data_IF_650094809605
#
_entry.id   IF_650094809605
#
_cell.length_a   1.000
_cell.length_b   1.000
_cell.length_c   1.000
_cell.angle_alpha   90.00
_cell.angle_beta   90.00
_cell.angle_gamma   90.00
#
_symmetry.space_group_name_H-M   'P 1'
#
loop_
_entity.id
_entity.type
_entity.pdbx_description
1 polymer ?
#
# COMPACT_ATOMS: atom_id res chain seq x y z
N UNK A 1 16.03 -20.51 -18.20
CA UNK A 1 14.96 -19.92 -17.66
C UNK A 1 15.63 -18.16 -17.81
N UNK A 2 15.04 -17.62 -17.88
CA UNK A 2 14.48 -15.84 -17.79
C UNK A 2 15.16 -15.26 -16.66
N UNK A 3 16.17 -15.08 -16.31
CA UNK A 3 16.73 -14.46 -14.58
C UNK A 3 15.46 -13.78 -14.98
N UNK A 4 14.94 -13.77 -13.56
CA UNK A 4 13.89 -12.70 -13.15
C UNK A 4 14.88 -11.32 -12.72
N UNK A 5 13.95 -10.71 -13.72
CA UNK A 5 15.10 -8.77 -13.65
C UNK A 5 14.29 -8.52 -12.21
N UNK A 6 15.47 -8.36 -11.81
CA UNK A 6 15.39 -7.66 -10.06
C UNK A 6 15.62 -6.61 -9.47
N UNK A 7 14.70 -5.83 -9.37
CA UNK A 7 15.08 -4.25 -8.96
C UNK A 7 15.91 -4.38 -7.90
N UNK A 8 17.17 -3.11 -7.61
CA UNK A 8 18.00 -2.21 -6.90
C UNK A 8 17.27 -1.70 -5.38
N UNK A 9 15.39 -1.79 -5.44
CA UNK A 9 14.97 -0.96 -5.03
C UNK A 9 14.24 -1.83 -3.97
N UNK A 10 13.62 -1.59 -2.80
CA UNK A 10 12.47 -1.93 -2.53
C UNK A 10 11.28 -1.07 -2.59
N UNK A 11 10.06 -2.42 -3.01
CA UNK A 11 8.81 -1.16 -3.33
C UNK A 11 7.62 -1.13 -2.23
N UNK A 12 7.52 0.47 -1.69
CA UNK A 12 6.62 0.32 -0.55
C UNK A 12 5.14 1.03 -1.15
N UNK A 13 3.86 -0.53 -1.35
CA UNK A 13 3.38 0.00 -1.96
C UNK A 13 1.59 0.30 -1.09
N UNK A 14 0.91 1.26 -1.09
CA UNK A 14 0.21 2.55 -0.01
C UNK A 14 -1.14 2.59 -1.23
N UNK A 15 -1.97 2.91 -0.19
CA UNK A 15 -3.29 3.55 -0.81
C UNK A 15 -4.37 2.88 -0.22
N UNK A 16 -5.24 3.55 -0.59
CA UNK A 16 -7.13 2.95 0.25
C UNK A 16 -7.70 1.68 -0.12
N UNK A 17 -8.38 1.10 0.76
CA UNK A 17 -8.97 -0.37 -0.22
C UNK A 17 -9.40 -0.55 -1.02
N UNK A 18 -9.29 -1.44 -1.42
CA UNK A 18 -10.10 -1.85 -3.38
C UNK A 18 -8.92 -1.61 -4.24
N UNK A 19 -8.11 -0.56 -4.22
CA UNK A 19 -6.90 -0.02 -5.24
C UNK A 19 -6.63 -0.93 -5.95
N UNK A 20 -6.45 -2.33 -5.62
CA UNK A 20 -5.90 -3.30 -6.02
C UNK A 20 -4.46 -3.68 -5.80
N UNK A 21 -4.11 -2.53 -4.89
CA UNK A 21 -2.44 -3.14 -4.40
C UNK A 21 -2.20 -4.54 -4.18
N UNK A 22 -2.95 -5.57 -3.37
CA UNK A 22 -2.47 -7.25 -3.30
C UNK A 22 -2.29 -7.50 -4.75
N UNK A 23 -3.02 -7.18 -5.33
CA UNK A 23 -3.24 -8.14 -6.66
C UNK A 23 -1.95 -7.74 -7.55
N UNK A 24 -1.43 -6.39 -7.60
CA UNK A 24 -0.75 -5.90 -8.70
C UNK A 24 1.13 -6.23 -7.79
N UNK A 25 0.90 -6.02 -6.41
CA UNK A 25 1.55 -6.86 -5.57
C UNK A 25 2.52 -8.22 -6.02
N UNK A 26 1.34 -8.66 -5.79
CA UNK A 26 1.80 -9.93 -5.92
C UNK A 26 2.77 -10.27 -7.51
N UNK A 27 1.88 -9.63 -8.63
CA UNK A 27 2.37 -9.79 -10.46
C UNK A 27 4.16 -9.32 -9.73
N UNK A 28 3.60 -8.33 -9.43
CA UNK A 28 5.16 -7.71 -9.11
C UNK A 28 6.15 -8.39 -8.32
N UNK A 29 5.98 -9.30 -7.16
CA UNK A 29 6.58 -9.70 -6.58
C UNK A 29 7.07 -11.43 -7.21
N UNK A 30 5.94 -11.80 -7.93
CA UNK A 30 6.27 -12.85 -9.00
C UNK A 30 7.46 -12.47 -10.47
N UNK A 31 6.78 -11.49 -10.56
CA UNK A 31 7.96 -11.41 -11.97
C UNK A 31 9.04 -10.95 -11.72
N UNK A 32 9.56 -10.34 -9.99
CA UNK A 32 10.84 -9.71 -9.78
C UNK A 32 11.47 -11.12 -8.98
N UNK A 33 10.90 -12.04 -8.80
CA UNK A 33 11.30 -13.12 -7.44
C UNK A 33 11.69 -12.43 -6.24
N UNK A 34 11.28 -11.57 -5.73
CA UNK A 34 11.21 -11.12 -4.40
C UNK A 34 10.03 -10.70 -3.32
N UNK A 35 9.90 -11.20 -2.12
CA UNK A 35 8.85 -11.37 -0.94
C UNK A 35 8.24 -10.13 -1.06
N UNK A 36 6.94 -10.20 -1.20
CA UNK A 36 6.03 -9.20 -1.00
C UNK A 36 5.13 -8.91 0.97
N UNK A 37 5.71 -8.51 1.37
CA UNK A 37 5.33 -8.40 2.97
C UNK A 37 4.00 -7.93 2.47
N UNK A 38 3.06 -8.05 3.40
CA UNK A 38 1.41 -7.70 3.47
C UNK A 38 1.37 -7.12 5.08
N UNK A 39 1.42 -6.37 5.04
CA UNK A 39 0.78 -5.82 6.92
C UNK A 39 -0.28 -6.53 7.96
N UNK A 40 -1.33 -5.79 6.53
CA UNK A 40 -2.47 -6.31 6.91
C UNK A 40 -2.78 -8.00 7.13
N UNK A 41 -2.24 -9.19 6.69
CA UNK A 41 -1.92 -10.77 6.82
C UNK A 41 -0.84 -9.89 8.09
N UNK A 42 0.06 -10.02 8.50
CA UNK A 42 0.82 -9.99 9.37
C UNK A 42 0.19 -9.81 10.34
N UNK A 43 -0.69 -8.60 10.40
CA UNK A 43 -1.76 -7.95 11.65
C UNK A 43 -2.46 -8.96 11.87
N UNK A 44 -3.87 -9.49 11.09
CA UNK A 44 -4.20 -11.26 11.34
C UNK A 44 -3.69 -12.13 12.10
N UNK A 45 -2.26 -12.80 11.24
CA UNK A 45 -1.62 -13.64 12.07
C UNK A 45 -1.39 -13.56 13.43
N UNK A 46 -1.12 -12.18 13.95
CA UNK A 46 -0.58 -12.35 15.05
C UNK A 46 -1.73 -12.13 15.86
N UNK A 47 -2.91 -11.29 15.80
CA UNK A 47 -4.08 -10.98 16.52
C UNK A 47 -5.10 -11.68 16.11
N UNK A 48 -5.87 -12.51 15.69
CA UNK A 48 -6.39 -12.83 15.15
C UNK A 48 -7.90 -12.17 14.51
N UNK A 49 -7.55 -10.85 14.65
CA UNK A 49 -8.73 -10.05 14.48
C UNK A 49 -8.74 -9.57 12.67
N UNK A 50 -9.68 -9.62 12.28
CA UNK A 50 -10.14 -9.36 10.94
C UNK A 50 -9.63 -7.21 10.81
N UNK A 51 -8.81 -7.06 9.91
CA UNK A 51 -8.57 -5.67 10.11
C UNK A 51 -10.28 -5.05 9.48
N UNK A 52 -11.13 -5.76 8.73
CA UNK A 52 -11.74 -5.00 8.27
C UNK A 52 -13.23 -4.90 9.65
N UNK A 53 -12.66 -5.59 10.64
CA UNK A 53 -13.40 -5.69 12.03
C UNK A 53 -13.83 -4.47 12.05
N UNK A 54 -15.36 -4.16 12.94
CA UNK A 54 -15.55 -2.96 13.99
C UNK A 54 -15.45 -2.92 15.07
N UNK A 55 -14.82 -3.80 15.90
CA UNK A 55 -14.58 -4.21 16.96
C UNK A 55 -13.04 -3.20 17.31
N UNK A 56 -13.86 -2.45 18.53
CA UNK A 56 -12.42 -1.85 19.74
C UNK A 56 -11.53 -2.43 19.21
N UNK A 57 -10.42 -2.09 19.38
CA UNK A 57 -8.73 -2.65 19.83
C UNK A 57 -8.23 -1.60 20.16
N UNK A 58 -6.99 -1.97 20.67
CA UNK A 58 -6.02 -1.51 21.56
C UNK A 58 -5.07 -0.52 20.19
N UNK A 59 -4.92 0.21 20.79
CA UNK A 59 -4.06 1.25 19.77
C UNK A 59 -2.53 1.09 19.85
N UNK A 60 -2.35 0.15 21.01
CA UNK A 60 -1.06 -0.64 21.38
C UNK A 60 -0.25 -1.55 20.01
N UNK A 61 -1.54 -2.18 19.71
CA UNK A 61 -1.36 -3.19 18.35
C UNK A 61 -1.07 -2.05 17.12
N UNK A 62 -1.74 -0.80 17.29
CA UNK A 62 -1.62 -0.39 15.68
C UNK A 62 -0.13 0.16 16.25
N UNK A 63 0.33 0.40 16.96
CA UNK A 63 2.31 1.05 16.96
C UNK A 63 3.00 -0.21 16.97
N UNK A 64 2.68 -1.14 17.78
CA UNK A 64 3.36 -2.22 17.04
C UNK A 64 3.96 -3.06 15.78
N UNK A 65 2.49 -2.84 14.64
CA UNK A 65 2.33 -2.92 13.45
C UNK A 65 3.22 -1.52 12.51
N UNK A 66 3.21 -0.59 13.51
CA UNK A 66 3.79 0.93 12.51
C UNK A 66 5.08 0.45 12.63
N UNK A 67 5.62 -0.28 14.02
CA UNK A 67 7.10 0.05 14.22
C UNK A 67 7.62 -1.23 13.67
N UNK A 68 6.97 -2.08 13.68
CA UNK A 68 7.19 -3.79 12.42
C UNK A 68 7.62 -3.18 10.96
N UNK A 69 5.76 -2.13 10.49
CA UNK A 69 6.79 -1.62 9.29
C UNK A 69 7.77 -0.77 9.28
N UNK A 70 8.48 -0.03 10.09
CA UNK A 70 9.38 1.04 10.09
C UNK A 70 10.81 -0.01 9.67
N UNK A 71 10.45 -1.17 10.77
CA UNK A 71 11.54 -2.26 11.14
C UNK A 71 12.09 -2.61 9.56
N UNK A 72 11.32 -3.22 9.32
CA UNK A 72 11.15 -3.64 7.77
C UNK A 72 11.72 -2.55 6.82
N UNK A 73 11.17 -1.18 6.80
CA UNK A 73 11.55 0.05 6.01
C UNK A 73 13.30 0.05 6.03
N UNK A 74 13.42 0.23 7.50
CA UNK A 74 15.27 0.25 7.79
C UNK A 74 16.13 -1.12 7.10
N UNK A 75 15.44 -2.11 7.26
CA UNK A 75 16.15 -3.40 6.65
C UNK A 75 16.66 -3.66 4.68
N UNK A 76 16.01 -2.56 4.48
CA UNK A 76 15.96 -2.15 2.79
C UNK A 76 17.39 -2.74 2.48
N UNK A 77 17.55 -3.31 1.54
CA UNK A 77 19.06 -3.23 0.59
C UNK A 77 18.73 -3.61 -0.68
N UNK A 78 19.73 -2.70 -1.68
CA UNK A 78 19.51 -3.50 -2.99
C UNK A 78 19.83 -4.80 -3.08
N UNK A 79 20.66 -5.63 -2.31
CA UNK A 79 21.14 -7.23 -2.18
C UNK A 79 19.76 -7.80 -1.59
N UNK A 80 18.63 -7.60 -0.88
CA UNK A 80 16.91 -8.32 -0.60
C UNK A 80 16.08 -7.34 -0.72
N UNK A 81 16.00 -6.71 -2.22
CA UNK A 81 14.66 -6.03 -1.98
C UNK A 81 13.88 -6.85 -1.90
N UNK A 82 12.60 -5.53 -1.08
CA UNK A 82 10.95 -6.50 -0.97
C UNK A 82 9.95 -5.57 -1.40
N UNK A 83 9.13 -5.63 -1.31
CA UNK A 83 7.80 -5.54 -1.78
C UNK A 83 7.06 -5.18 -0.03
N UNK A 84 6.33 -4.08 0.44
CA UNK A 84 5.65 -3.61 1.35
C UNK A 84 4.80 -3.37 1.19
N UNK A 85 3.36 -3.99 1.38
CA UNK A 85 2.10 -3.14 0.58
C UNK A 85 1.49 -3.31 2.23
N UNK A 86 1.06 -2.24 2.45
CA UNK A 86 0.20 -1.31 3.53
C UNK A 86 -0.24 0.14 3.40
N UNK A 87 -0.89 0.33 4.37
CA UNK A 87 -1.93 1.56 4.11
C UNK A 87 -0.71 2.62 4.65
N UNK A 88 0.05 3.16 5.17
CA UNK A 88 0.56 4.11 5.73
C UNK A 88 2.02 3.51 5.20
N UNK A 89 2.80 3.02 4.66
CA UNK A 89 4.02 2.49 4.17
C UNK A 89 4.37 3.36 3.61
N UNK A 90 4.30 4.24 2.44
CA UNK A 90 5.01 5.39 2.31
C UNK A 90 5.37 6.60 3.28
N UNK A 91 4.23 6.96 4.38
CA UNK A 91 3.82 7.72 4.95
C UNK A 91 5.01 7.81 5.87
N UNK A 92 4.88 6.24 6.57
CA UNK A 92 6.06 5.95 7.44
C UNK A 92 7.62 5.63 6.92
N UNK A 93 7.38 5.80 5.87
CA UNK A 93 9.16 6.23 5.01
C UNK A 93 9.41 7.52 4.94
N UNK A 94 8.69 8.45 4.80
CA UNK A 94 8.90 9.66 4.10
C UNK A 94 9.37 10.44 5.98
N UNK A 95 8.26 9.80 6.63
CA UNK A 95 8.27 10.86 8.08
C UNK A 95 9.66 10.58 9.13
N UNK A 96 10.04 9.34 8.90
CA UNK A 96 10.89 8.62 9.19
C UNK A 96 12.28 9.22 8.27
N UNK A 97 12.48 10.05 7.75
CA UNK A 97 13.39 10.28 6.49
C UNK A 97 14.11 9.44 5.75
N UNK A 98 13.53 8.23 5.91
CA UNK A 98 14.23 6.53 5.74
C UNK A 98 14.20 6.70 4.12
N UNK A 99 13.79 7.59 3.56
CA UNK A 99 13.29 7.71 1.88
C UNK A 99 14.95 8.35 1.31
N UNK A 100 15.22 9.12 2.07
CA UNK A 100 16.80 9.48 1.79
C UNK A 100 17.81 8.64 1.58
N UNK A 101 18.04 7.42 2.33
CA UNK A 101 19.24 7.30 2.99
C UNK A 101 19.19 5.28 2.51
N UNK A 102 17.92 5.16 2.30
CA UNK A 102 17.79 3.83 1.72
C UNK A 102 17.28 3.52 0.57
N UNK A 103 17.52 2.72 -0.61
CA UNK A 103 17.21 1.81 -1.41
C UNK A 103 15.51 1.63 -1.72
N UNK A 104 14.52 2.54 -1.25
CA UNK A 104 13.05 2.31 -1.67
C UNK A 104 12.33 3.30 -2.52
N UNK A 105 11.46 2.91 -3.02
CA UNK A 105 10.64 3.53 -3.62
C UNK A 105 8.89 3.48 -2.98
N UNK A 106 8.33 4.77 -2.82
CA UNK A 106 6.53 4.68 -2.29
C UNK A 106 5.79 4.85 -3.61
N UNK A 107 5.02 4.28 -3.55
CA UNK A 107 3.93 4.32 -4.38
C UNK A 107 2.80 4.10 -3.90
N UNK A 108 1.69 5.41 -4.54
CA UNK A 108 0.26 5.42 -4.22
C UNK A 108 -0.77 4.48 -5.43
N UNK A 109 -1.60 3.52 -4.95
CA UNK A 109 -2.38 2.67 -5.95
C UNK A 109 -4.00 3.98 -5.19
N UNK A 110 -4.32 4.56 -5.92
CA UNK A 110 -5.22 5.43 -6.06
C UNK A 110 -6.33 5.34 -7.10
N UNK A 111 -8.20 5.07 -6.41
CA UNK A 111 -8.72 5.36 -7.61
C UNK A 111 -10.22 5.88 -6.55
N UNK A 112 -10.89 7.19 -7.21
CA UNK A 112 -11.92 7.21 -6.26
C UNK A 112 -12.34 6.50 -5.55
N UNK A 113 -13.34 6.92 -4.53
CA UNK A 113 -14.13 6.15 -3.59
C UNK A 113 -15.10 5.24 -4.42
N UNK A 114 -16.20 6.04 -5.09
CA UNK A 114 -17.34 5.02 -5.81
C UNK A 114 -16.83 4.00 -6.96
N UNK A 115 -15.39 4.07 -7.47
CA UNK A 115 -14.60 3.22 -7.95
C UNK A 115 -14.30 1.75 -7.11
N UNK A 116 -13.97 2.42 -5.90
CA UNK A 116 -13.36 1.17 -5.07
C UNK A 116 -14.76 0.50 -4.60
N UNK A 117 -15.78 1.26 -4.27
CA UNK A 117 -16.95 0.52 -3.87
C UNK A 117 -17.26 -0.81 -5.19
N UNK A 118 -17.91 0.37 -6.09
CA UNK A 118 -18.29 -0.58 -7.40
C UNK A 118 -17.42 -2.14 -7.47
N UNK A 119 -16.00 -1.64 -7.29
CA UNK A 119 -15.44 -2.89 -7.63
C UNK A 119 -15.44 -3.82 -5.95
N UNK A 120 -15.61 -3.43 -4.76
CA UNK A 120 -16.30 -4.01 -3.65
C UNK A 120 -17.58 -4.86 -3.76
N UNK A 121 -18.35 -4.16 -4.51
CA UNK A 121 -20.03 -4.94 -4.98
C UNK A 121 -19.93 -6.04 -6.15
N UNK A 122 -19.19 -6.05 -7.16
CA UNK A 122 -18.71 -7.10 -7.59
C UNK A 122 -18.33 -8.10 -6.94
N UNK A 123 -17.49 -8.03 -6.13
CA UNK A 123 -16.81 -8.71 -5.71
C UNK A 123 -17.70 -9.67 -4.68
N UNK A 124 -18.63 -8.81 -4.22
CA UNK A 124 -19.75 -9.17 -2.96
C UNK A 124 -20.57 -10.16 -3.49
N UNK A 125 -21.00 -9.92 -4.74
CA UNK A 125 -22.10 -10.55 -5.33
C UNK A 125 -21.47 -11.56 -6.52
N UNK A 126 -20.28 -11.67 -6.80
CA UNK A 126 -19.62 -12.84 -6.93
C UNK A 126 -19.12 -13.90 -5.81
N UNK A 127 -19.06 -13.64 -4.61
CA UNK A 127 -18.72 -14.38 -3.91
C UNK A 127 -20.13 -15.50 -3.01
N UNK A 128 -20.83 -14.17 -3.02
CA UNK A 128 -22.63 -14.23 -2.23
C UNK A 128 -23.29 -14.08 -3.53
N UNK A 129 -23.56 -14.71 -4.88
CA UNK A 129 -24.77 -14.05 -5.77
C UNK A 129 -26.41 -13.96 -5.36
N UNK A 130 -26.61 -14.40 -3.84
CA UNK A 130 -27.76 -14.22 -3.25
C UNK A 130 -27.75 -12.03 -2.24
N UNK A 131 -26.56 -11.63 -2.46
CA UNK A 131 -26.73 -10.74 -1.67
C UNK A 131 -26.88 -9.68 -1.89
N UNK A 132 -27.74 -8.88 -1.11
CA UNK A 132 -28.66 -7.87 -1.30
C UNK A 132 -27.88 -6.17 -1.43
N UNK A 133 -26.54 -6.45 -0.80
CA UNK A 133 -25.63 -5.41 -0.86
C UNK A 133 -25.56 -4.35 -1.70
N UNK A 134 -25.81 -3.26 -1.47
CA UNK A 134 -26.28 -1.88 -2.56
C UNK A 134 -24.66 -0.80 -2.07
N UNK A 135 -24.69 0.43 -3.51
CA UNK A 135 -23.32 0.40 -3.40
C UNK A 135 -23.43 1.85 -2.28
N UNK A 136 -24.94 2.19 -2.03
CA UNK A 136 -24.71 3.23 -0.87
C UNK A 136 -24.48 2.52 0.35
N UNK A 137 -24.55 1.74 0.91
CA UNK A 137 -24.20 0.64 2.48
C UNK A 137 -22.74 0.23 2.18
N UNK A 138 -22.22 0.03 1.25
CA UNK A 138 -20.74 0.02 1.14
C UNK A 138 -20.21 1.25 0.76
N UNK A 139 -20.24 2.06 0.40
CA UNK A 139 -19.85 3.55 0.38
C UNK A 139 -19.57 4.49 1.80
N UNK A 140 -20.87 3.94 2.43
CA UNK A 140 -21.36 4.44 4.53
C UNK A 140 -20.44 3.69 5.12
N UNK A 141 -20.02 2.25 4.90
CA UNK A 141 -19.32 1.49 5.49
C UNK A 141 -17.98 1.78 5.59
N UNK A 142 -17.31 1.73 3.66
CA UNK A 142 -15.73 2.46 4.09
C UNK A 142 -15.85 3.94 4.45
N UNK A 143 -16.53 4.61 4.55
CA UNK A 143 -16.44 6.32 4.95
C UNK A 143 -16.34 6.03 6.76
N UNK A 144 -17.22 4.94 7.45
CA UNK A 144 -17.20 4.58 8.51
C UNK A 144 -15.63 4.35 8.74
N UNK A 145 -15.17 3.53 8.18
CA UNK A 145 -13.83 2.53 8.40
C UNK A 145 -13.09 3.42 8.18
N UNK A 146 -12.88 4.26 6.91
CA UNK A 146 -11.94 5.32 6.75
C UNK A 146 -11.95 6.43 8.03
N UNK A 147 -12.69 7.05 8.78
CA UNK A 147 -12.88 7.56 9.59
C UNK A 147 -12.34 7.13 11.04
N UNK A 148 -12.46 5.54 11.06
CA UNK A 148 -11.99 5.02 12.81
C UNK A 148 -10.54 5.16 11.94
N UNK A 149 -9.69 4.24 10.72
CA UNK A 149 -8.57 4.51 10.36
C UNK A 149 -8.11 5.92 10.91
N UNK A 150 -8.63 7.01 10.67
CA UNK A 150 -8.04 8.14 10.80
C UNK A 150 -7.93 9.00 12.62
N UNK A 151 -9.20 8.43 13.39
CA UNK A 151 -9.10 8.64 14.51
C UNK A 151 -7.58 7.95 15.09
N UNK A 152 -7.53 6.99 15.00
CA UNK A 152 -6.16 5.82 15.20
C UNK A 152 -5.37 6.14 14.82
N UNK A 153 -5.03 6.57 13.77
CA UNK A 153 -3.99 7.11 13.11
C UNK A 153 -3.83 8.92 14.01
N UNK A 154 -4.36 9.53 14.40
CA UNK A 154 -4.14 10.48 15.11
C UNK A 154 -3.71 10.51 16.59
N UNK A 155 -4.05 9.20 16.88
CA UNK A 155 -3.98 8.96 18.22
C UNK A 155 -2.36 8.42 18.26
N UNK A 156 -1.90 7.85 17.39
CA UNK A 156 -0.66 7.32 16.99
C UNK A 156 0.87 7.45 16.54
N UNK A 157 -0.04 9.10 15.47
CA UNK A 157 0.77 9.51 15.05
C UNK A 157 0.00 11.18 15.02
N UNK A 158 0.06 11.70 15.35
CA UNK A 158 -0.53 13.33 15.62
C UNK A 158 -0.22 14.15 14.87
N UNK A 159 1.09 13.97 14.31
CA UNK A 159 1.32 15.12 13.39
C UNK A 159 0.61 14.55 11.87
N UNK A 160 -0.22 13.29 12.27
CA UNK A 160 -1.07 13.12 11.11
C UNK A 160 -2.41 14.17 11.05
N UNK A 161 -2.51 14.98 11.64
CA UNK A 161 -3.87 15.71 12.27
C UNK A 161 -4.50 16.20 10.73
N UNK A 162 -5.41 15.92 10.44
CA UNK A 162 -6.55 16.49 9.13
C UNK A 162 -5.45 16.19 7.69
N UNK A 163 -4.63 15.61 7.94
CA UNK A 163 -3.90 14.92 6.66
C UNK A 163 -4.71 14.02 6.37
N UNK A 164 -4.86 14.28 4.33
CA UNK A 164 -5.27 12.73 3.82
C UNK A 164 -4.02 12.02 3.30
N UNK A 165 -3.70 11.29 4.00
CA UNK A 165 -2.55 10.38 4.07
C UNK A 165 -2.70 9.65 2.27
N UNK A 166 -3.87 10.00 1.91
CA UNK A 166 -3.85 8.83 0.10
C UNK A 166 -3.84 10.36 -0.70
N UNK A 167 -3.87 10.69 -0.18
CA UNK A 167 -3.57 12.22 -1.42
C UNK A 167 -2.40 12.34 -2.40
N UNK A 168 -2.89 12.61 -3.65
CA UNK A 168 -1.68 12.15 -4.68
C UNK A 168 -0.54 13.54 -4.91
N UNK A 169 -0.93 14.63 -3.83
CA UNK A 169 -0.66 15.62 -3.71
C UNK A 169 0.59 15.65 -2.27
N UNK A 170 0.42 14.74 -1.77
CA UNK A 170 0.52 14.81 -0.02
C UNK A 170 2.10 14.50 -0.18
N UNK A 171 3.03 15.74 0.44
CA UNK A 171 4.15 16.29 0.56
C UNK A 171 4.57 15.89 2.42
N UNK A 172 5.65 16.35 2.52
CA UNK A 172 6.22 16.25 3.96
C UNK A 172 6.48 17.37 4.22
N UNK A 173 6.86 17.71 5.99
CA UNK A 173 6.99 18.77 6.26
C UNK A 173 8.52 19.87 5.48
N UNK A 174 9.00 18.67 4.72
CA UNK A 174 10.00 19.71 3.80
C UNK A 174 9.74 20.31 2.21
N UNK A 175 8.40 19.55 2.13
CA UNK A 175 7.42 20.12 0.59
C UNK A 175 7.71 18.95 -0.27
N UNK A 176 9.12 18.19 0.43
CA UNK A 176 8.76 16.59 -0.60
C UNK A 176 8.02 15.61 -1.31
N UNK A 177 7.65 15.32 -2.10
CA UNK A 177 6.45 14.39 -2.16
C UNK A 177 6.70 13.26 -1.64
N UNK A 178 5.53 13.00 -0.48
CA UNK A 178 5.55 11.52 0.11
C UNK A 178 5.37 10.08 -1.01
N UNK A 179 4.87 10.58 -2.06
CA UNK A 179 4.85 9.42 -2.96
C UNK A 179 5.44 9.26 -4.46
N UNK A 180 6.84 8.74 -4.82
CA UNK A 180 7.51 8.55 -5.79
C UNK A 180 6.59 8.52 -7.07
N UNK A 181 5.76 7.18 -7.03
CA UNK A 181 4.94 7.28 -8.13
C UNK A 181 2.96 7.39 -7.77
N UNK A 182 2.54 8.01 -8.32
CA UNK A 182 1.43 7.99 -8.07
C UNK A 182 0.40 6.72 -9.41
N UNK A 183 -0.59 5.76 -8.57
CA UNK A 183 -0.97 4.89 -10.16
C UNK A 183 -2.22 4.70 -9.70
N UNK A 184 -3.22 5.47 -10.93
CA UNK A 184 -4.84 5.82 -11.06
C UNK A 184 -4.87 4.34 -11.25
N UNK A 185 -5.62 3.67 -10.56
CA UNK A 185 -5.96 2.19 -10.81
C UNK A 185 -7.29 1.75 -11.87
N UNK A 186 -8.19 2.94 -12.47
CA UNK A 186 -8.90 3.14 -12.62
C UNK A 186 -8.59 2.79 -14.27
N UNK A 187 -7.74 2.80 -14.69
CA UNK A 187 -7.18 2.46 -16.25
C UNK A 187 -6.42 1.22 -16.35
N UNK A 188 -6.84 0.32 -15.80
CA UNK A 188 -6.62 -1.03 -16.25
C UNK A 188 -6.97 -2.31 -15.35
N UNK A 189 -6.50 -3.20 -16.23
CA UNK A 189 -6.44 -4.52 -15.40
C UNK A 189 -5.29 -4.42 -14.61
N UNK A 190 -5.15 -5.61 -13.37
CA UNK A 190 -4.22 -5.47 -12.49
C UNK A 190 -2.88 -5.52 -13.33
N UNK A 191 -2.93 -6.57 -13.82
CA UNK A 191 -1.31 -6.84 -15.25
C UNK A 191 -1.01 -5.30 -15.54
N UNK A 192 -1.78 -4.47 -16.31
CA UNK A 192 -1.98 -3.17 -16.35
C UNK A 192 -1.23 -2.53 -15.11
N UNK A 193 -1.42 -2.06 -14.42
CA UNK A 193 -1.35 -1.49 -13.18
C UNK A 193 0.21 -1.89 -12.92
N UNK A 194 0.50 -3.15 -12.57
CA UNK A 194 1.89 -3.81 -12.33
C UNK A 194 2.86 -3.15 -13.68
N UNK A 195 2.49 -3.12 -14.68
CA UNK A 195 3.36 -2.74 -16.13
C UNK A 195 3.57 -1.33 -15.96
N UNK A 196 2.69 -0.52 -15.05
CA UNK A 196 3.14 0.92 -15.24
C UNK A 196 4.03 0.79 -14.20
N UNK A 197 4.45 0.24 -13.01
CA UNK A 197 5.22 0.54 -12.30
C UNK A 197 6.18 0.10 -12.77
N UNK A 198 6.40 -1.25 -13.39
CA UNK A 198 7.66 -1.42 -13.89
C UNK A 198 8.29 -0.56 -14.86
N UNK A 199 7.22 -0.19 -15.23
CA UNK A 199 7.90 0.83 -16.97
C UNK A 199 8.22 1.90 -15.97
N UNK A 200 7.66 2.23 -14.98
CA UNK A 200 8.36 3.70 -14.10
C UNK A 200 9.40 3.50 -13.21
N UNK A 201 9.80 2.27 -12.85
CA UNK A 201 11.02 1.64 -12.33
C UNK A 201 12.23 1.53 -13.22
N UNK A 202 11.78 1.06 -15.11
CA UNK A 202 13.03 0.84 -15.44
C UNK A 202 13.28 2.28 -15.75
N UNK A 203 12.46 3.02 -16.33
CA UNK A 203 13.01 4.58 -16.38
C UNK A 203 14.05 5.62 -15.27
N UNK A 204 13.73 4.87 -14.29
CA UNK A 204 14.46 5.36 -12.94
C UNK A 204 15.68 4.51 -13.18
N UNK A 205 15.97 3.27 -13.68
CA UNK A 205 17.17 2.89 -13.52
C UNK A 205 17.04 1.83 -12.19
N UNK A 206 16.03 1.22 -12.04
CA UNK A 206 15.90 1.10 -10.62
C UNK A 206 16.30 -0.27 -11.19
N UNK A 207 16.78 -0.97 -12.24
CA UNK A 207 17.25 -2.34 -11.99
C UNK A 207 18.86 -2.44 -12.56
N UNK A 208 19.54 -3.07 -11.90
CA UNK A 208 21.00 -3.53 -12.21
C UNK A 208 21.20 -3.41 -13.63
N UNK A 209 22.39 -2.89 -14.27
CA UNK A 209 22.75 -2.58 -15.18
C UNK A 209 23.56 -4.11 -15.43
N UNK A 210 22.97 -4.72 -16.77
CA UNK A 210 23.70 -6.05 -17.40
C UNK A 210 25.14 -5.98 -16.92
N UNK A 211 25.62 -6.00 -15.99
CA UNK A 211 27.51 -5.69 -16.25
C UNK A 211 27.83 -7.02 -17.14
N UNK A 212 28.21 -6.46 -18.15
CA UNK A 212 28.51 -7.37 -19.48
C UNK A 212 29.95 -8.38 -19.26
#
# INVERSE_FOLDING_TARGET
>A
MTHARRPNVSILISGPSRTGKTTAANILAERYGIPNIKIGEEFRKRTGIDTSSFAPRDHSLDREMDDFQAQKIRSASVAQPFILEARLAAYLASRERLKADLPVVTVLFWAPEEVRMERQLRKVRRDDPGSTATLDELLNGEREREAKDRAIWKDVHPDLDDLNVFSPDLCDETGTPVYDLVVDTRVGMPDTVADMVDDWLEQRGAFGGHDD
#
